data_IF_252538607190
#
_entry.id   IF_252538607190
#
_cell.length_a   1.000
_cell.length_b   1.000
_cell.length_c   1.000
_cell.angle_alpha   90.00
_cell.angle_beta   90.00
_cell.angle_gamma   90.00
#
_symmetry.space_group_name_H-M   'P 1'
#
loop_
_entity.id
_entity.type
_entity.pdbx_description
1 polymer ?
#
# COMPACT_ATOMS: atom_id res chain seq x y z
N UNK A 1 -1.33 -8.56 -10.64
CA UNK A 1 -1.75 -8.47 -9.23
C UNK A 1 -2.53 -9.55 -9.34
N UNK A 2 -2.77 -10.61 -9.50
CA UNK A 2 -3.79 -11.76 -9.16
C UNK A 2 -3.92 -11.86 -7.87
N UNK A 3 -5.12 -11.02 -7.39
CA UNK A 3 -5.61 -11.59 -6.19
C UNK A 3 -6.56 -12.62 -6.51
N UNK A 4 -6.23 -14.09 -6.81
CA UNK A 4 -6.64 -15.22 -6.83
C UNK A 4 -7.20 -16.34 -5.74
N UNK A 5 -8.47 -16.98 -6.00
CA UNK A 5 -8.81 -17.77 -5.10
C UNK A 5 -7.59 -18.99 -4.27
N UNK A 6 -6.85 -19.24 -4.77
CA UNK A 6 -6.01 -20.16 -4.54
C UNK A 6 -4.55 -19.09 -3.52
N UNK A 7 -4.63 -18.21 -3.74
CA UNK A 7 -3.44 -17.02 -3.05
C UNK A 7 -3.90 -17.05 -1.59
N UNK A 8 -5.22 -16.43 -1.71
CA UNK A 8 -6.14 -16.63 -0.65
C UNK A 8 -6.60 -17.57 0.17
N UNK A 9 -6.32 -18.70 -0.42
CA UNK A 9 -6.48 -19.54 0.52
C UNK A 9 -4.94 -19.90 1.33
N UNK A 10 -3.61 -19.70 0.20
CA UNK A 10 -2.57 -20.37 1.33
C UNK A 10 -2.15 -19.48 2.55
N UNK A 11 -3.13 -18.06 2.53
CA UNK A 11 -2.96 -17.14 3.23
C UNK A 11 -3.50 -17.84 4.78
N UNK A 12 -4.65 -18.78 4.70
CA UNK A 12 -5.31 -19.61 5.43
C UNK A 12 -4.46 -20.86 6.35
N UNK A 13 -3.45 -21.32 5.21
CA UNK A 13 -2.72 -22.56 6.10
C UNK A 13 -1.75 -21.73 6.41
N UNK A 14 -0.93 -20.82 6.02
CA UNK A 14 0.62 -20.68 6.14
C UNK A 14 0.09 -19.08 7.34
N UNK A 15 -1.23 -18.29 7.70
CA UNK A 15 -1.42 -17.31 8.47
C UNK A 15 -1.77 -17.78 9.50
N UNK A 16 -2.39 -18.43 9.53
CA UNK A 16 -3.39 -19.06 10.67
C UNK A 16 -4.83 -18.07 10.83
N UNK A 17 -4.84 -17.43 10.34
CA UNK A 17 -6.29 -16.43 9.81
C UNK A 17 -7.67 -16.82 9.63
N UNK A 18 -8.75 -16.83 11.32
CA UNK A 18 -9.49 -17.01 11.07
C UNK A 18 -10.70 -16.19 10.74
N UNK A 19 -10.62 -15.11 10.65
CA UNK A 19 -11.16 -13.62 10.39
C UNK A 19 -11.73 -13.50 8.86
N UNK A 20 -10.68 -14.64 8.05
CA UNK A 20 -11.09 -14.54 6.39
C UNK A 20 -12.06 -15.80 6.27
N UNK A 21 -13.06 -16.04 7.05
CA UNK A 21 -14.15 -17.07 7.26
C UNK A 21 -14.87 -17.32 5.56
N UNK A 22 -14.60 -17.74 4.79
CA UNK A 22 -15.70 -17.52 3.84
C UNK A 22 -16.91 -17.89 4.28
N UNK A 23 -18.20 -16.97 4.63
CA UNK A 23 -19.04 -17.17 4.98
C UNK A 23 -19.81 -18.61 4.93
N UNK A 24 -20.03 -19.49 5.97
CA UNK A 24 -20.77 -20.33 6.41
C UNK A 24 -21.96 -20.73 5.31
N UNK A 25 -22.66 -19.76 4.63
CA UNK A 25 -24.06 -19.92 4.05
C UNK A 25 -23.63 -19.58 2.51
N UNK A 26 -22.45 -19.24 2.27
CA UNK A 26 -21.92 -19.45 1.07
C UNK A 26 -20.40 -19.10 0.96
N UNK A 27 -19.99 -20.55 1.08
CA UNK A 27 -18.37 -21.34 0.47
C UNK A 27 -17.76 -20.89 -0.45
N UNK A 28 -18.02 -20.17 -1.44
CA UNK A 28 -17.60 -19.18 -2.41
C UNK A 28 -17.64 -18.01 -2.57
N UNK A 29 -17.87 -17.49 -1.85
CA UNK A 29 -17.74 -15.84 -1.91
C UNK A 29 -16.92 -15.48 -0.49
N UNK A 30 -15.82 -15.11 -0.65
CA UNK A 30 -14.98 -14.60 0.39
C UNK A 30 -15.05 -13.18 0.44
N UNK A 31 -15.18 -12.80 1.68
CA UNK A 31 -14.83 -11.41 2.15
C UNK A 31 -13.90 -10.54 1.48
N UNK A 32 -14.49 -9.22 1.18
CA UNK A 32 -13.37 -8.34 0.34
C UNK A 32 -11.92 -8.03 1.51
N UNK A 33 -10.81 -8.41 0.58
CA UNK A 33 -9.82 -8.23 1.41
C UNK A 33 -10.08 -6.77 2.44
N UNK A 34 -9.20 -6.94 3.58
CA UNK A 34 -9.66 -5.54 4.61
C UNK A 34 -8.49 -4.10 4.09
N UNK A 35 -8.14 -4.07 2.42
CA UNK A 35 -6.98 -3.16 1.78
C UNK A 35 -7.67 -3.01 0.85
N UNK A 36 -8.94 -3.29 0.64
CA UNK A 36 -9.69 -3.39 -1.05
C UNK A 36 -10.62 -1.87 -0.67
N UNK A 37 -10.35 -0.93 -1.11
CA UNK A 37 -10.79 0.28 -1.75
C UNK A 37 -12.24 0.08 -2.48
N UNK A 38 -13.31 0.76 -1.88
CA UNK A 38 -14.56 1.03 -2.82
C UNK A 38 -13.98 1.99 -3.54
N UNK A 39 -14.97 1.78 -4.64
CA UNK A 39 -15.07 2.66 -6.34
C UNK A 39 -14.96 3.55 -5.96
N UNK A 40 -15.80 4.27 -4.94
CA UNK A 40 -15.78 5.90 -4.15
C UNK A 40 -14.77 6.41 -3.36
N UNK A 41 -14.39 5.88 -2.43
CA UNK A 41 -12.62 5.65 -2.19
C UNK A 41 -12.28 5.91 -3.43
N UNK A 42 -11.66 5.26 -4.25
CA UNK A 42 -10.77 4.88 -5.31
C UNK A 42 -10.73 6.72 -6.37
N UNK A 43 -12.23 7.36 -6.67
CA UNK A 43 -12.68 8.11 -7.02
C UNK A 43 -11.83 9.60 -6.27
N UNK A 44 -12.21 9.42 -5.29
CA UNK A 44 -11.74 10.74 -4.23
C UNK A 44 -10.42 10.61 -4.02
N UNK A 45 -9.38 9.44 -4.19
CA UNK A 45 -7.80 9.48 -4.65
C UNK A 45 -7.52 9.99 -5.78
N UNK A 46 -8.39 9.44 -6.59
CA UNK A 46 -7.82 9.93 -8.08
C UNK A 46 -7.84 11.41 -8.66
N UNK A 47 -9.29 11.95 -7.65
CA UNK A 47 -9.69 13.24 -7.89
C UNK A 47 -8.57 14.41 -6.83
N UNK A 48 -8.12 13.43 -5.93
CA UNK A 48 -7.13 14.35 -4.88
C UNK A 48 -5.93 14.22 -5.63
N UNK A 49 -5.52 13.61 -6.38
CA UNK A 49 -4.04 13.23 -7.13
C UNK A 49 -4.07 13.94 -8.46
N UNK A 50 -5.62 14.58 -9.17
CA UNK A 50 -4.96 15.35 -10.05
C UNK A 50 -5.47 16.57 -9.60
N UNK A 51 -5.10 16.77 -8.39
CA UNK A 51 -5.43 18.58 -8.04
C UNK A 51 -4.07 18.58 -7.20
N UNK A 52 -3.48 17.73 -6.99
CA UNK A 52 -2.52 17.66 -6.15
C UNK A 52 -0.77 18.98 -7.32
N UNK A 53 -0.41 19.74 -6.56
CA UNK A 53 0.26 20.76 -7.36
C UNK A 53 1.34 20.40 -6.23
N UNK A 54 2.77 20.01 -7.11
CA UNK A 54 4.27 20.73 -6.79
C UNK A 54 4.95 21.60 -6.86
N UNK A 55 5.89 22.08 -5.89
CA UNK A 55 7.19 22.64 -6.89
C UNK A 55 7.56 21.94 -8.20
N UNK A 56 7.65 22.99 -8.98
CA UNK A 56 8.48 22.24 -10.40
C UNK A 56 9.76 21.32 -10.07
N UNK A 57 10.34 21.48 -9.13
CA UNK A 57 11.37 20.71 -8.78
C UNK A 57 11.37 19.77 -7.75
N UNK A 58 10.03 19.22 -6.93
CA UNK A 58 9.92 18.45 -6.08
C UNK A 58 9.36 17.14 -6.55
N UNK A 59 7.83 17.43 -7.89
CA UNK A 59 7.54 15.92 -8.53
C UNK A 59 7.04 16.79 -9.44
N UNK A 60 6.85 15.41 -10.51
CA UNK A 60 5.98 15.63 -12.10
C UNK A 60 4.41 15.91 -11.29
N UNK A 61 4.17 16.41 -12.83
CA UNK A 61 2.50 16.65 -12.76
C UNK A 61 1.28 14.87 -12.41
N UNK A 62 1.44 14.64 -11.46
CA UNK A 62 0.96 13.57 -11.44
C UNK A 62 -0.82 13.54 -11.93
N UNK A 63 -1.29 14.70 -12.14
CA UNK A 63 -2.56 14.43 -12.79
C UNK A 63 -2.36 13.62 -14.05
N UNK A 64 -1.04 13.64 -14.92
CA UNK A 64 -1.09 13.23 -16.45
C UNK A 64 -1.02 11.39 -15.94
N UNK A 65 -0.20 10.74 -14.66
CA UNK A 65 -0.80 9.50 -14.11
C UNK A 65 -1.80 9.06 -13.54
N UNK A 66 -2.65 9.89 -14.05
CA UNK A 66 -4.18 9.18 -13.50
C UNK A 66 -5.22 8.80 -14.31
N UNK A 67 -5.74 7.49 -14.32
CA UNK A 67 -6.78 7.60 -15.49
C UNK A 67 -8.36 6.93 -14.21
N UNK A 68 -9.27 7.96 -14.85
CA UNK A 68 -10.71 8.47 -14.19
C UNK A 68 -11.22 8.01 -14.38
N UNK A 69 -11.18 6.81 -15.30
CA UNK A 69 -12.18 5.36 -16.31
C UNK A 69 -12.13 4.49 -15.67
N UNK A 70 -10.56 4.03 -14.86
CA UNK A 70 -10.31 2.96 -14.65
C UNK A 70 -9.79 3.28 -13.00
N UNK A 71 -9.94 4.48 -12.72
CA UNK A 71 -9.60 4.67 -11.29
C UNK A 71 -8.32 4.37 -10.79
N UNK A 72 -6.98 4.27 -11.68
CA UNK A 72 -6.03 3.77 -11.26
C UNK A 72 -5.09 4.72 -11.47
N UNK A 73 -4.00 4.75 -11.02
CA UNK A 73 -2.74 5.18 -11.56
C UNK A 73 -1.72 4.13 -12.11
N UNK A 74 -1.35 4.95 -13.44
CA UNK A 74 -0.63 4.65 -14.65
C UNK A 74 0.65 5.38 -14.79
N UNK A 75 2.02 4.81 -15.23
CA UNK A 75 2.77 5.14 -15.88
C UNK A 75 3.70 6.57 -14.67
N UNK A 76 3.90 5.76 -13.23
CA UNK A 76 4.37 6.80 -12.46
C UNK A 76 5.92 6.63 -12.59
N UNK A 77 6.31 7.65 -12.81
CA UNK A 77 7.74 7.75 -12.47
C UNK A 77 8.52 7.07 -11.45
N UNK A 78 9.54 6.40 -10.80
CA UNK A 78 10.31 5.99 -10.30
C UNK A 78 10.82 7.37 -9.38
N UNK A 79 10.98 8.49 -9.52
CA UNK A 79 10.94 9.69 -8.57
C UNK A 79 9.88 9.83 -8.10
N UNK A 80 8.60 10.52 -8.96
CA UNK A 80 7.50 10.46 -8.70
C UNK A 80 6.79 9.45 -7.17
N UNK A 81 7.09 8.13 -7.75
CA UNK A 81 6.76 7.07 -6.69
C UNK A 81 7.51 6.53 -5.48
N UNK A 82 8.49 8.02 -5.58
CA UNK A 82 9.25 8.05 -4.35
C UNK A 82 9.05 8.51 -3.39
N UNK A 83 8.15 10.11 -3.87
CA UNK A 83 7.59 11.32 -3.50
C UNK A 83 5.81 10.35 -2.58
N UNK A 84 5.76 9.49 -3.91
CA UNK A 84 4.40 9.12 -3.27
C UNK A 84 4.57 7.99 -1.89
N UNK A 85 5.40 7.30 -1.74
CA UNK A 85 5.70 6.54 -0.71
C UNK A 85 6.39 7.52 0.63
N UNK A 86 7.38 8.47 0.24
CA UNK A 86 7.36 9.28 1.41
C UNK A 86 6.54 10.00 2.10
N UNK A 87 5.33 10.40 1.70
CA UNK A 87 4.70 11.71 1.90
C UNK A 87 3.47 11.68 1.86
N UNK A 88 2.96 10.54 0.85
CA UNK A 88 1.72 10.65 -0.04
C UNK A 88 0.94 9.54 0.48
N UNK A 89 1.51 8.81 0.74
CA UNK A 89 0.85 7.39 1.01
C UNK A 89 -0.13 6.95 2.46
N UNK A 90 0.61 7.83 3.27
CA UNK A 90 -0.11 7.61 4.63
C UNK A 90 -1.38 9.00 4.91
N UNK A 91 -1.15 10.09 4.02
CA UNK A 91 -2.24 11.30 3.71
C UNK A 91 -3.60 10.33 2.99
N UNK A 92 -3.25 10.02 2.25
CA UNK A 92 -4.14 9.18 1.17
C UNK A 92 -5.29 8.22 1.67
N UNK A 93 -4.54 7.08 2.63
CA UNK A 93 -5.10 6.56 2.91
C UNK A 93 -5.41 6.26 4.65
N UNK A 94 -5.62 7.32 5.07
CA UNK A 94 -5.77 7.65 6.49
C UNK A 94 -6.97 7.44 6.87
N UNK A 95 -7.84 7.39 6.24
CA UNK A 95 -8.99 7.68 6.98
C UNK A 95 -9.96 6.52 5.67
N UNK A 96 -9.47 5.86 5.26
CA UNK A 96 -9.82 4.61 3.78
C UNK A 96 -9.66 3.58 4.23
N UNK A 97 -8.50 2.96 4.87
CA UNK A 97 -8.11 1.83 5.91
C UNK A 97 -8.31 1.32 7.17
N UNK A 98 -8.37 0.43 7.46
CA UNK A 98 -8.36 0.08 8.89
C UNK A 98 -6.93 0.34 9.35
N UNK A 99 -7.11 0.27 10.86
CA UNK A 99 -6.17 0.87 11.61
C UNK A 99 -4.63 -0.63 11.06
N UNK A 100 -4.82 -1.66 11.38
CA UNK A 100 -3.98 -2.78 10.59
C UNK A 100 -3.35 -2.31 9.36
N UNK A 101 -3.96 -2.06 8.39
CA UNK A 101 -3.64 -1.89 6.97
C UNK A 101 -3.43 -0.25 7.19
N UNK A 102 -3.42 0.71 7.58
CA UNK A 102 -2.75 2.28 7.82
C UNK A 102 -1.63 2.29 8.39
N UNK A 103 -1.71 1.73 9.93
CA UNK A 103 -0.37 0.82 10.18
C UNK A 103 0.66 0.88 9.67
N UNK A 104 0.60 -0.97 8.57
CA UNK A 104 1.35 -0.93 8.07
C UNK A 104 1.86 0.17 6.52
N UNK A 105 0.97 0.88 5.86
CA UNK A 105 1.29 2.12 5.35
C UNK A 105 2.33 3.09 5.79
N UNK A 106 1.93 3.42 7.45
CA UNK A 106 2.96 4.38 8.01
C UNK A 106 4.36 3.96 7.81
N UNK A 107 4.19 2.64 8.07
CA UNK A 107 5.62 2.02 8.34
C UNK A 107 6.74 2.05 7.10
N UNK A 108 5.91 1.61 5.87
CA UNK A 108 6.61 1.89 4.54
C UNK A 108 6.66 3.27 4.74
N UNK A 109 5.58 4.32 4.71
CA UNK A 109 6.11 5.86 4.25
C UNK A 109 7.30 6.14 5.45
N UNK A 110 7.45 5.59 6.70
CA UNK A 110 8.85 5.54 7.83
C UNK A 110 9.95 5.32 7.51
N UNK A 111 9.97 3.87 6.61
CA UNK A 111 11.03 3.25 5.42
C UNK A 111 11.47 4.06 4.44
N UNK A 112 11.00 4.83 3.96
CA UNK A 112 11.32 5.38 2.67
C UNK A 112 11.56 6.79 2.99
N UNK A 113 11.10 7.21 4.43
CA UNK A 113 11.52 8.58 4.80
C UNK A 113 13.16 8.71 5.34
N UNK A 114 13.28 7.26 5.66
CA UNK A 114 15.22 7.27 6.29
C UNK A 114 15.80 6.90 4.90
N UNK A 115 15.31 6.10 4.06
CA UNK A 115 16.31 5.68 2.73
C UNK A 115 16.60 6.71 2.16
N UNK A 116 15.58 8.13 1.77
CA UNK A 116 15.99 9.12 0.81
C UNK A 116 15.71 10.32 1.89
N UNK A 117 16.81 10.07 3.05
CA UNK A 117 17.42 11.25 3.82
C UNK A 117 18.20 11.69 3.50
N UNK A 118 19.29 12.87 3.39
CA UNK A 118 20.33 13.43 2.88
C UNK A 118 21.52 13.39 3.91
N UNK A 119 20.99 12.85 5.10
CA UNK A 119 21.99 12.11 6.05
C UNK A 119 21.92 11.19 6.69
N UNK A 120 22.55 9.92 5.97
CA UNK A 120 23.15 8.76 6.53
C UNK A 120 24.02 8.78 7.67
N UNK A 121 22.90 7.85 9.17
CA UNK A 121 24.09 7.50 10.24
C UNK A 121 24.01 5.71 9.78
N UNK A 122 25.21 5.60 10.10
CA UNK A 122 25.39 3.99 9.94
C UNK A 122 24.57 3.41 11.24
N UNK A 123 24.66 3.85 12.03
CA UNK A 123 23.49 3.08 12.94
C UNK A 123 22.72 3.20 12.87
N UNK A 124 21.68 3.87 11.80
CA UNK A 124 20.27 4.10 11.70
C UNK A 124 20.02 3.32 10.51
N UNK A 125 20.99 2.98 9.85
CA UNK A 125 20.78 1.85 8.40
C UNK A 125 21.02 0.79 8.71
N UNK A 126 21.96 0.43 10.25
CA UNK A 126 21.26 -1.03 10.65
C UNK A 126 20.53 -0.96 11.15
N UNK A 127 19.98 -0.34 11.67
CA UNK A 127 18.22 -0.10 12.62
C UNK A 127 17.25 -0.11 11.70
N UNK A 128 17.35 0.44 10.72
CA UNK A 128 16.49 0.29 9.67
C UNK A 128 16.81 -0.82 8.62
N UNK A 129 17.63 -1.76 8.59
CA UNK A 129 17.68 -2.93 7.93
C UNK A 129 16.57 -4.30 8.47
N UNK A 130 16.70 -4.16 10.38
CA UNK A 130 15.95 -4.50 11.19
C UNK A 130 14.83 -4.50 11.32
N UNK A 131 14.77 -3.27 11.19
CA UNK A 131 12.88 -2.94 10.81
C UNK A 131 12.58 -3.20 9.08
N UNK A 132 12.93 -2.97 8.46
CA UNK A 132 12.71 -3.41 7.53
C UNK A 132 12.15 -5.14 7.00
N UNK A 133 12.73 -5.91 7.44
CA UNK A 133 12.53 -6.98 8.04
C UNK A 133 10.90 -7.33 8.70
N UNK A 134 10.89 -6.68 9.86
CA UNK A 134 9.85 -6.47 10.43
C UNK A 134 7.95 -5.79 9.57
N UNK A 135 9.03 -4.43 9.18
CA UNK A 135 7.72 -3.93 8.09
C UNK A 135 7.50 -5.33 7.07
N UNK A 136 8.69 -6.13 6.27
CA UNK A 136 8.18 -7.48 5.73
C UNK A 136 7.24 -8.12 6.46
N UNK A 137 7.51 -8.76 7.36
CA UNK A 137 6.39 -9.58 8.23
C UNK A 137 5.53 -9.46 8.37
N UNK A 138 5.45 -7.85 8.91
CA UNK A 138 3.75 -7.23 8.78
C UNK A 138 3.03 -6.90 7.86
N UNK A 139 3.78 -7.00 6.46
CA UNK A 139 3.31 -6.83 4.86
C UNK A 139 2.30 -8.08 4.83
N UNK A 140 3.56 -9.17 4.97
CA UNK A 140 2.95 -11.22 4.92
C UNK A 140 1.77 -11.73 6.07
N UNK A 141 1.52 -10.46 7.15
CA UNK A 141 0.61 -10.74 7.98
C UNK A 141 -0.81 -9.85 7.26
N UNK A 142 -0.77 -9.29 5.73
CA UNK A 142 -1.71 -8.39 5.89
C UNK A 142 -2.09 -8.87 4.18
N UNK A 143 -0.75 -8.88 3.40
CA UNK A 143 -1.50 -9.25 2.12
C UNK A 143 -1.30 -10.82 1.78
N UNK A 144 -1.35 -11.26 0.37
CA UNK A 144 -1.24 -12.80 -0.04
C UNK A 144 0.35 -12.84 -0.55
N UNK A 145 0.69 -14.35 0.11
CA UNK A 145 2.25 -14.30 -0.82
C UNK A 145 2.12 -13.56 -2.31
N UNK A 146 1.16 -13.69 -2.81
CA UNK A 146 1.19 -13.25 -4.48
C UNK A 146 1.55 -12.00 -4.69
N UNK A 147 1.57 -11.12 -3.99
CA UNK A 147 1.62 -10.09 -3.71
C UNK A 147 2.94 -9.35 -3.89
N UNK A 148 4.54 -10.32 -3.16
CA UNK A 148 5.53 -9.94 -3.10
C UNK A 148 6.31 -11.30 -4.19
N UNK A 149 5.83 -11.72 -4.81
CA UNK A 149 6.13 -12.43 -6.21
C UNK A 149 5.83 -11.70 -7.38
#
# INVERSE_FOLDING_TARGET
>A
MKDDLNARKDLKIICNRSEIEADKRRPNVMPKAIYTLTREQKRRICEWVTHLKFSDDYASNLAHCVDMTELRLHAIKSHDCHVLMQKLIRITFREMLPELVGGALTEINILFKIQCSTTLVVNKLQELEVRAMIILCNLEKIFPPSFFD
#
